data_IF_565406388398
#
_entry.id   IF_565406388398
#
_cell.length_a   1.000
_cell.length_b   1.000
_cell.length_c   1.000
_cell.angle_alpha   90.00
_cell.angle_beta   90.00
_cell.angle_gamma   90.00
#
_symmetry.space_group_name_H-M   'P 1'
#
loop_
_entity.id
_entity.type
_entity.pdbx_description
1 polymer ?
#
# COMPACT_ATOMS: atom_id res chain seq x y z
N UNK A 1 14.07 3.41 24.64
CA UNK A 1 13.88 3.18 23.36
C UNK A 1 14.89 3.53 22.25
N UNK A 2 15.91 3.02 21.79
CA UNK A 2 17.23 3.71 20.85
C UNK A 2 16.74 4.05 19.73
N UNK A 3 17.28 5.56 19.54
CA UNK A 3 16.59 6.00 17.99
C UNK A 3 17.29 5.29 16.65
N UNK A 4 18.31 4.10 16.92
CA UNK A 4 18.02 2.94 15.83
C UNK A 4 17.04 2.42 15.22
N UNK A 5 16.29 1.74 16.25
CA UNK A 5 15.23 0.83 15.99
C UNK A 5 14.38 1.80 15.94
N UNK A 6 13.84 3.27 15.56
CA UNK A 6 12.89 3.88 15.67
C UNK A 6 13.55 4.67 13.40
N UNK A 7 14.36 4.67 13.65
CA UNK A 7 14.62 5.05 12.18
C UNK A 7 14.84 3.57 11.59
N UNK A 8 15.04 2.61 11.86
CA UNK A 8 15.11 1.09 11.30
C UNK A 8 13.56 1.16 11.10
N UNK A 9 12.54 1.31 11.85
CA UNK A 9 11.14 0.86 11.45
C UNK A 9 10.13 1.75 10.69
N UNK A 10 11.02 3.39 10.92
CA UNK A 10 10.46 4.40 10.07
C UNK A 10 10.97 4.26 8.57
N UNK A 11 12.29 3.59 8.27
CA UNK A 11 13.17 3.43 7.22
C UNK A 11 12.16 2.84 6.40
N UNK A 12 11.79 1.22 6.87
CA UNK A 12 10.62 0.25 6.29
C UNK A 12 9.32 0.79 5.70
N UNK A 13 9.05 1.97 6.64
CA UNK A 13 6.95 2.20 6.25
C UNK A 13 7.42 3.35 5.19
N UNK A 14 8.78 3.92 4.90
CA UNK A 14 8.96 4.47 3.91
C UNK A 14 9.17 4.22 2.68
N UNK A 15 9.92 3.19 2.66
CA UNK A 15 9.67 2.08 1.53
C UNK A 15 8.77 1.69 0.95
N UNK A 16 7.75 1.10 1.91
CA UNK A 16 6.43 0.95 1.74
C UNK A 16 5.42 2.06 0.97
N UNK A 17 5.44 2.88 1.50
CA UNK A 17 5.14 4.09 1.44
C UNK A 17 5.29 4.55 -0.09
N UNK A 18 6.33 4.74 0.04
CA UNK A 18 6.79 4.70 -2.00
C UNK A 18 6.34 3.70 -2.65
N UNK A 19 6.84 2.45 -2.18
CA UNK A 19 6.46 1.59 -3.56
C UNK A 19 4.65 1.93 -3.46
N UNK A 20 3.65 1.60 -2.50
CA UNK A 20 2.34 2.05 -2.90
C UNK A 20 1.96 3.05 -3.62
N UNK A 21 3.07 4.44 -3.56
CA UNK A 21 2.42 5.59 -4.32
C UNK A 21 3.09 5.27 -5.64
N UNK A 22 4.22 4.73 -6.16
CA UNK A 22 4.40 4.41 -7.51
C UNK A 22 3.52 2.88 -7.95
N UNK A 23 3.13 2.47 -7.12
CA UNK A 23 2.25 1.42 -7.13
C UNK A 23 0.66 1.84 -8.22
N UNK A 24 0.06 2.67 -7.27
CA UNK A 24 -1.09 3.39 -6.99
C UNK A 24 -1.36 3.85 -8.31
N UNK A 25 -0.04 4.59 -9.07
CA UNK A 25 -0.07 5.53 -10.13
C UNK A 25 -0.20 4.48 -11.90
N UNK A 26 0.80 3.20 -11.51
CA UNK A 26 0.86 2.37 -12.72
C UNK A 26 -0.86 1.82 -12.69
N UNK A 27 -0.96 1.31 -10.92
CA UNK A 27 -2.49 0.60 -10.85
C UNK A 27 -3.34 1.44 -12.10
N UNK A 28 -3.52 2.49 -11.68
CA UNK A 28 -4.55 3.79 -12.40
C UNK A 28 -4.21 3.83 -13.76
N UNK A 29 -3.10 4.02 -14.11
CA UNK A 29 -2.78 4.27 -15.87
C UNK A 29 -3.34 2.66 -16.72
N UNK A 30 -3.44 1.62 -15.90
CA UNK A 30 -3.14 0.48 -16.58
C UNK A 30 -2.36 0.00 -17.37
N UNK A 31 -1.57 0.65 -16.77
CA UNK A 31 -0.02 0.19 -17.40
C UNK A 31 1.12 -1.09 -16.86
N UNK A 32 -0.10 -1.50 -15.49
CA UNK A 32 0.54 -2.50 -15.11
C UNK A 32 0.52 -4.30 -15.79
N UNK A 33 1.51 -4.71 -16.89
CA UNK A 33 1.26 -5.43 -17.05
C UNK A 33 1.25 -6.42 -16.11
N UNK A 34 0.16 -8.06 -16.31
CA UNK A 34 0.32 -9.24 -16.00
C UNK A 34 1.53 -9.88 -15.48
N UNK A 35 1.95 -9.97 -14.48
CA UNK A 35 3.66 -9.99 -13.72
C UNK A 35 3.43 -10.56 -12.26
N UNK A 36 4.42 -11.86 -12.62
CA UNK A 36 4.80 -12.53 -11.28
C UNK A 36 5.61 -11.51 -10.52
N UNK A 37 5.86 -10.70 -10.30
CA UNK A 37 6.88 -10.06 -9.06
C UNK A 37 6.42 -9.41 -8.73
N UNK A 38 5.06 -8.51 -8.91
CA UNK A 38 4.79 -7.20 -8.45
C UNK A 38 3.16 -7.24 -8.73
N UNK A 39 2.42 -7.39 -7.46
CA UNK A 39 0.41 -6.91 -7.86
C UNK A 39 -0.31 -7.73 -6.69
N UNK A 40 -1.56 -7.18 -6.76
CA UNK A 40 -2.24 -8.18 -6.24
C UNK A 40 -2.69 -9.48 -6.43
N UNK A 41 -2.06 -10.73 -5.58
CA UNK A 41 -2.35 -11.45 -6.52
C UNK A 41 -3.26 -12.72 -5.75
N UNK A 42 -4.83 -12.16 -6.49
CA UNK A 42 -5.84 -13.29 -5.84
C UNK A 42 -6.51 -14.31 -6.99
N UNK A 43 -7.00 -15.12 -6.50
CA UNK A 43 -7.64 -16.43 -7.75
C UNK A 43 -8.35 -15.42 -9.01
N UNK A 44 -9.06 -14.36 -8.73
CA UNK A 44 -9.64 -13.87 -9.62
C UNK A 44 -8.89 -12.85 -10.47
N UNK A 45 -7.67 -11.88 -9.73
CA UNK A 45 -6.84 -11.30 -10.16
C UNK A 45 -5.91 -11.91 -11.49
N UNK A 46 -5.71 -13.09 -11.09
CA UNK A 46 -4.55 -13.84 -11.46
C UNK A 46 -5.29 -14.71 -13.15
N UNK A 47 -6.76 -14.68 -13.07
CA UNK A 47 -7.86 -15.39 -14.73
C UNK A 47 -7.42 -15.01 -16.06
N UNK A 48 -7.57 -13.37 -15.64
CA UNK A 48 -6.96 -13.27 -17.12
C UNK A 48 -6.22 -11.73 -17.09
N UNK A 49 -5.55 -11.20 -18.24
CA UNK A 49 -5.61 -10.06 -18.53
C UNK A 49 -6.09 -8.34 -18.01
N UNK A 50 -7.48 -8.89 -18.42
CA UNK A 50 -8.43 -8.30 -18.32
C UNK A 50 -9.19 -7.83 -16.36
N UNK A 51 -8.91 -9.45 -16.30
CA UNK A 51 -9.18 -9.51 -15.08
C UNK A 51 -7.74 -8.78 -13.90
N UNK A 52 -6.92 -8.96 -14.40
CA UNK A 52 -5.84 -8.29 -13.30
C UNK A 52 -6.15 -6.85 -13.11
N UNK A 53 -6.31 -6.15 -14.61
CA UNK A 53 -6.11 -5.02 -15.33
C UNK A 53 -7.40 -4.43 -14.49
N UNK A 54 -9.34 -4.91 -14.39
CA UNK A 54 -10.14 -4.01 -13.67
C UNK A 54 -9.56 -4.46 -12.31
N UNK A 55 -8.69 -5.41 -11.65
CA UNK A 55 -8.62 -5.48 -10.20
C UNK A 55 -7.44 -4.52 -9.59
N UNK A 56 -6.54 -4.31 -10.27
CA UNK A 56 -5.75 -3.27 -9.81
C UNK A 56 -6.32 -1.94 -10.03
N UNK A 57 -6.90 -1.27 -11.16
CA UNK A 57 -7.72 -0.05 -11.46
C UNK A 57 -8.49 0.01 -10.16
N UNK A 58 -9.81 -0.39 -9.73
CA UNK A 58 -10.64 -0.87 -8.68
C UNK A 58 -9.91 -0.49 -7.59
N UNK A 59 -8.49 -0.87 -7.42
CA UNK A 59 -7.84 -0.97 -6.18
C UNK A 59 -6.88 0.29 -5.82
N UNK A 60 -6.45 0.79 -7.11
CA UNK A 60 -5.40 1.76 -7.36
C UNK A 60 -5.66 3.29 -6.18
N UNK A 61 -7.36 3.63 -6.48
CA UNK A 61 -7.71 4.42 -5.32
C UNK A 61 -7.17 4.46 -3.69
N UNK A 62 -7.28 2.74 -3.56
CA UNK A 62 -6.90 2.74 -2.12
C UNK A 62 -6.19 2.43 -1.71
N UNK A 63 -4.62 1.69 -2.79
CA UNK A 63 -3.34 1.66 -2.57
C UNK A 63 -2.97 3.30 -2.43
N UNK A 64 -3.60 3.97 -3.42
CA UNK A 64 -3.09 5.63 -3.16
C UNK A 64 -3.17 6.41 -1.78
N UNK A 65 -4.11 5.85 -1.18
CA UNK A 65 -4.37 6.50 0.04
C UNK A 65 -3.83 5.89 1.14
N UNK A 66 -3.03 4.51 0.58
CA UNK A 66 -2.52 3.84 1.81
C UNK A 66 -0.61 4.50 2.00
N UNK A 67 -0.24 5.10 0.51
CA UNK A 67 0.72 5.38 -0.14
C UNK A 67 0.90 6.76 1.00
N UNK A 68 -0.60 8.07 0.72
CA UNK A 68 -0.36 9.04 1.55
C UNK A 68 -0.18 9.01 2.90
N UNK A 69 -1.12 8.12 3.59
CA UNK A 69 -1.53 7.90 5.11
C UNK A 69 -0.14 7.25 5.30
N UNK A 70 0.84 6.71 4.78
CA UNK A 70 2.23 6.27 5.25
C UNK A 70 3.28 8.03 5.39
N UNK A 71 2.99 8.59 4.02
CA UNK A 71 3.45 9.66 3.92
C UNK A 71 3.34 10.55 5.19
N UNK A 72 1.74 10.66 5.81
CA UNK A 72 1.60 11.70 6.71
C UNK A 72 1.90 11.16 7.72
N UNK A 73 2.12 9.89 8.05
CA UNK A 73 2.71 9.20 9.34
C UNK A 73 4.27 9.79 9.57
N UNK A 74 5.12 9.54 8.44
CA UNK A 74 6.52 9.83 8.46
C UNK A 74 6.71 11.19 8.63
N UNK A 75 5.63 12.02 8.07
CA UNK A 75 6.05 13.72 8.47
C UNK A 75 5.57 13.60 9.94
N UNK A 76 4.64 12.92 10.69
CA UNK A 76 4.57 12.88 12.09
C UNK A 76 5.34 12.68 12.99
N UNK A 77 6.14 11.48 12.51
CA UNK A 77 7.65 10.29 12.79
C UNK A 77 8.25 11.84 12.46
N UNK A 78 8.47 12.42 11.75
CA UNK A 78 9.86 13.43 11.50
C UNK A 78 9.86 14.13 12.72
N UNK A 79 8.86 14.96 12.96
CA UNK A 79 8.40 16.07 14.00
C UNK A 79 8.60 15.64 15.70
N UNK A 80 8.16 14.40 15.90
CA UNK A 80 8.59 13.55 17.13
C UNK A 80 9.70 13.28 17.33
N UNK A 81 10.66 13.14 16.37
CA UNK A 81 11.98 12.91 16.54
C UNK A 81 12.95 14.05 16.81
N UNK A 82 12.47 15.07 16.10
CA UNK A 82 13.27 16.82 16.17
C UNK A 82 12.89 17.03 18.16
N UNK A 83 11.66 16.62 18.64
CA UNK A 83 12.13 16.94 19.72
C UNK A 83 12.03 15.83 20.57
N UNK A 84 12.95 14.50 20.12
CA UNK A 84 13.41 13.62 20.82
C UNK A 84 12.06 12.80 21.35
N UNK A 85 10.74 12.80 21.09
CA UNK A 85 10.14 11.98 21.77
C UNK A 85 9.69 10.65 21.21
N UNK A 86 11.11 9.45 21.31
CA UNK A 86 11.15 8.50 20.73
C UNK A 86 10.04 7.23 21.19
N UNK A 87 9.84 7.35 22.18
CA UNK A 87 8.40 6.35 22.61
C UNK A 87 6.89 6.60 21.61
N UNK A 88 6.85 7.69 21.21
CA UNK A 88 5.96 8.08 20.64
C UNK A 88 6.52 7.92 18.89
N UNK A 89 7.18 8.11 18.40
CA UNK A 89 7.86 8.02 17.38
C UNK A 89 7.98 6.66 17.26
N UNK A 90 8.41 5.60 18.12
CA UNK A 90 7.97 4.34 17.45
C UNK A 90 6.45 3.93 17.61
N UNK A 91 5.84 4.68 18.44
CA UNK A 91 4.21 3.81 18.76
C UNK A 91 3.28 4.21 17.28
N UNK A 92 3.40 5.36 16.59
CA UNK A 92 3.68 6.62 15.49
C UNK A 92 3.29 5.27 14.66
N UNK A 93 4.87 4.83 14.36
CA UNK A 93 5.27 4.30 12.86
C UNK A 93 4.52 2.72 13.37
N UNK A 94 4.43 2.38 14.20
CA UNK A 94 3.72 1.48 14.46
C UNK A 94 2.36 1.28 14.04
N UNK A 95 1.85 2.23 14.46
CA UNK A 95 -0.02 2.54 14.13
C UNK A 95 0.22 2.80 12.24
N UNK A 96 1.46 3.53 11.94
CA UNK A 96 1.34 3.83 10.60
C UNK A 96 1.58 1.94 9.40
N UNK A 97 2.05 1.51 10.28
CA UNK A 97 2.35 -0.26 9.87
C UNK A 97 0.53 -0.38 9.81
N UNK A 98 0.03 -0.62 10.82
CA UNK A 98 -1.49 -0.78 11.20
C UNK A 98 -2.39 -0.87 10.17
N UNK A 99 -2.04 0.34 10.02
CA UNK A 99 -2.93 1.81 8.63
C UNK A 99 -3.13 1.37 7.61
N UNK A 100 -1.38 1.12 7.05
CA UNK A 100 -1.07 0.76 5.87
C UNK A 100 -1.42 -1.24 5.40
N UNK A 101 -1.29 -2.15 6.38
CA UNK A 101 -1.84 -3.52 6.01
C UNK A 101 -3.08 -3.26 6.18
N UNK A 102 -3.96 -2.79 6.63
CA UNK A 102 -5.53 -2.68 6.82
C UNK A 102 -5.94 -2.20 5.61
N UNK A 103 -5.09 -0.71 5.07
CA UNK A 103 -5.46 -0.38 3.55
C UNK A 103 -5.26 -1.39 2.43
N UNK A 104 -4.13 -2.05 2.54
CA UNK A 104 -3.66 -3.19 1.79
C UNK A 104 -5.01 -4.34 1.72
N UNK A 105 -5.30 -4.79 2.97
CA UNK A 105 -6.54 -5.86 2.94
C UNK A 105 -8.02 -5.41 2.08
N UNK A 106 -8.23 -4.32 2.29
CA UNK A 106 -9.44 -3.30 1.86
C UNK A 106 -8.72 -2.75 0.22
N UNK A 107 -7.34 -2.80 -0.17
CA UNK A 107 -7.46 -2.81 -1.34
C UNK A 107 -7.45 -4.52 -2.15
N UNK A 108 -6.99 -5.40 -1.79
CA UNK A 108 -7.15 -6.64 -1.75
C UNK A 108 -8.69 -6.90 -1.98
N UNK A 109 -9.42 -6.82 -1.37
CA UNK A 109 -10.90 -7.49 -1.26
C UNK A 109 -11.47 -6.95 -2.30
N UNK A 110 -11.10 -5.45 -2.98
CA UNK A 110 -11.73 -4.66 -3.87
C UNK A 110 -11.46 -4.76 -5.56
N UNK A 111 -9.88 -5.49 -5.07
CA UNK A 111 -9.28 -6.18 -6.61
C UNK A 111 -10.10 -7.41 -6.97
N UNK A 112 -10.12 -7.71 -6.07
CA UNK A 112 -10.72 -9.55 -6.32
C UNK A 112 -11.99 -9.45 -6.76
N UNK A 113 -12.79 -8.79 -5.82
CA UNK A 113 -14.21 -7.87 -6.38
C UNK A 113 -14.57 -7.75 -7.87
N UNK A 114 -13.71 -6.89 -7.90
CA UNK A 114 -13.59 -6.15 -9.39
C UNK A 114 -13.39 -7.33 -10.68
N UNK A 115 -12.55 -7.98 -10.20
CA UNK A 115 -11.42 -8.97 -11.35
C UNK A 115 -12.27 -10.43 -11.16
N UNK A 116 -13.68 -10.68 -10.33
CA UNK A 116 -14.36 -11.39 -10.01
C UNK A 116 -15.53 -11.58 -10.86
N UNK A 117 -15.84 -10.20 -11.65
CA UNK A 117 -16.76 -9.51 -12.38
C UNK A 117 -16.37 -9.25 -13.52
N UNK A 118 -14.94 -9.06 -14.02
CA UNK A 118 -14.72 -9.20 -15.43
C UNK A 118 -14.45 -10.79 -15.86
N UNK A 119 -14.46 -11.60 -15.19
CA UNK A 119 -13.96 -12.97 -15.39
C UNK A 119 -15.67 -13.90 -16.06
N UNK A 120 -16.58 -12.79 -15.54
CA UNK A 120 -18.18 -13.45 -15.84
C UNK A 120 -18.90 -12.45 -17.06
N UNK A 121 -18.04 -11.53 -17.67
CA UNK A 121 -18.33 -11.49 -19.35
C UNK A 121 -17.98 -12.34 -20.32
N UNK A 122 -19.29 -12.90 -20.91
CA UNK A 122 -18.99 -13.93 -21.76
C UNK A 122 -18.39 -13.72 -23.48
#
# INVERSE_FOLDING_TARGET
MDPISVFSLAGGLLILSAVCSFLATSMASGKLPRNNAVGIKTKHTQASDEAWLAGHEAAAATVKSAGLAGWAVLLGVAVLCIFRLWPWAMGLTGLGYVLLISLMLVATSKANKAASRSGKLP
#
